data_IF_638798116479
#
_entry.id   IF_638798116479
#
_cell.length_a   1.000
_cell.length_b   1.000
_cell.length_c   1.000
_cell.angle_alpha   90.00
_cell.angle_beta   90.00
_cell.angle_gamma   90.00
#
_symmetry.space_group_name_H-M   'P 1'
#
loop_
_entity.id
_entity.type
_entity.pdbx_description
1 polymer ?
#
# COMPACT_ATOMS: atom_id res chain seq x y z
N UNK A 1 -13.51 -11.12 -11.62
CA UNK A 1 -13.10 -10.23 -10.55
C UNK A 1 -11.31 -9.93 -10.60
N UNK A 2 -10.73 -9.23 -11.08
CA UNK A 2 -9.25 -9.16 -11.59
C UNK A 2 -8.35 -9.68 -10.55
N UNK A 3 -8.13 -9.16 -9.34
CA UNK A 3 -7.27 -9.74 -8.33
C UNK A 3 -8.17 -11.36 -7.61
N UNK A 4 -9.22 -11.85 -8.04
CA UNK A 4 -9.64 -12.93 -7.34
C UNK A 4 -9.02 -13.65 -8.76
N UNK A 5 -8.97 -13.67 -9.58
CA UNK A 5 -8.89 -14.78 -10.67
C UNK A 5 -7.54 -14.70 -11.42
N UNK A 6 -6.77 -13.14 -10.28
CA UNK A 6 -4.93 -13.31 -10.89
C UNK A 6 -5.06 -12.66 -12.11
N UNK A 7 -5.90 -12.34 -13.17
CA UNK A 7 -5.35 -11.96 -13.74
C UNK A 7 -5.24 -10.79 -14.35
N UNK A 8 -3.94 -10.49 -15.15
CA UNK A 8 -3.31 -9.40 -15.92
C UNK A 8 -4.09 -8.89 -17.07
N UNK A 9 -4.70 -10.20 -17.88
CA UNK A 9 -5.25 -9.78 -19.40
C UNK A 9 -6.39 -8.68 -18.65
N UNK A 10 -7.07 -9.25 -17.90
CA UNK A 10 -8.14 -8.72 -17.05
C UNK A 10 -8.05 -7.07 -16.72
N UNK A 11 -6.85 -6.65 -15.72
CA UNK A 11 -6.58 -5.82 -16.06
C UNK A 11 -6.32 -4.39 -16.49
N UNK A 12 -5.59 -5.06 -17.94
CA UNK A 12 -5.11 -4.09 -19.03
C UNK A 12 -6.63 -3.74 -19.66
N UNK A 13 -7.46 -4.81 -19.94
CA UNK A 13 -8.87 -4.70 -20.69
C UNK A 13 -9.68 -3.18 -19.77
N UNK A 14 -9.93 -3.77 -18.56
CA UNK A 14 -9.97 -2.57 -17.68
C UNK A 14 -9.83 -0.89 -17.80
N UNK A 15 -8.06 -1.31 -17.61
CA UNK A 15 -7.79 0.27 -17.95
C UNK A 15 -8.15 0.65 -19.28
N UNK A 16 -7.89 0.29 -20.52
CA UNK A 16 -8.19 0.55 -21.67
C UNK A 16 -9.77 1.19 -21.22
N UNK A 17 -11.03 0.37 -21.09
CA UNK A 17 -12.44 1.01 -20.61
C UNK A 17 -12.33 2.26 -19.75
N UNK A 18 -11.48 2.47 -19.33
CA UNK A 18 -11.90 3.18 -18.00
C UNK A 18 -10.77 4.40 -18.79
N UNK A 19 -10.04 4.54 -19.81
CA UNK A 19 -9.55 5.56 -20.75
C UNK A 19 -10.71 6.16 -21.56
N UNK A 20 -11.18 5.67 -21.79
CA UNK A 20 -12.58 5.74 -23.04
C UNK A 20 -13.53 6.20 -21.86
N UNK A 21 -13.64 6.26 -20.69
CA UNK A 21 -14.53 6.95 -19.82
C UNK A 21 -14.37 8.87 -19.95
N UNK A 22 -15.35 9.10 -19.41
CA UNK A 22 -15.52 10.65 -19.04
C UNK A 22 -15.02 10.82 -17.35
N UNK A 23 -15.17 10.10 -17.03
CA UNK A 23 -14.87 10.57 -15.63
C UNK A 23 -13.43 10.29 -15.06
N UNK A 24 -12.67 11.84 -15.59
CA UNK A 24 -11.18 12.64 -14.64
C UNK A 24 -10.55 11.82 -13.64
N UNK A 25 -11.21 11.86 -12.48
CA UNK A 25 -10.89 11.00 -11.89
C UNK A 25 -10.54 9.46 -12.03
N UNK A 26 -11.11 8.69 -12.38
CA UNK A 26 -10.50 7.22 -12.79
C UNK A 26 -9.95 7.16 -13.44
N UNK A 27 -10.06 8.22 -14.34
CA UNK A 27 -8.89 8.55 -15.97
C UNK A 27 -7.47 8.40 -15.41
N UNK A 28 -7.54 9.19 -14.33
CA UNK A 28 -6.45 9.82 -13.58
C UNK A 28 -5.84 8.59 -12.43
N UNK A 29 -6.17 8.16 -11.80
CA UNK A 29 -6.43 6.73 -11.50
C UNK A 29 -5.99 5.70 -12.41
N UNK A 30 -6.39 5.30 -12.86
CA UNK A 30 -5.68 4.56 -13.90
C UNK A 30 -4.30 4.54 -15.05
N UNK A 31 -4.14 6.26 -14.66
CA UNK A 31 -2.99 6.53 -15.05
C UNK A 31 -1.78 6.32 -13.85
N UNK A 32 -2.12 6.40 -13.18
CA UNK A 32 -1.32 6.36 -11.44
C UNK A 32 -0.84 4.69 -11.53
N UNK A 33 -1.87 4.13 -12.11
CA UNK A 33 -1.77 2.39 -12.03
C UNK A 33 -0.82 2.15 -13.16
N UNK A 34 -1.20 2.46 -13.95
CA UNK A 34 -0.22 2.13 -15.13
C UNK A 34 1.31 2.99 -14.80
N UNK A 35 1.48 3.77 -14.18
CA UNK A 35 3.72 4.29 -13.47
C UNK A 35 3.73 3.08 -12.65
N UNK A 36 2.91 2.42 -12.25
CA UNK A 36 3.49 1.92 -10.46
C UNK A 36 3.11 0.05 -11.13
N UNK A 37 2.98 0.07 -12.86
CA UNK A 37 2.26 -1.48 -13.21
C UNK A 37 3.33 -2.75 -12.63
N UNK A 38 4.32 -2.52 -12.96
CA UNK A 38 5.14 -3.74 -11.88
C UNK A 38 4.96 -4.40 -10.67
N UNK A 39 4.23 -3.11 -9.97
CA UNK A 39 4.10 -3.08 -8.57
C UNK A 39 2.65 -3.86 -8.74
N UNK A 40 1.64 -3.47 -9.46
CA UNK A 40 0.51 -3.87 -10.35
C UNK A 40 0.30 -5.19 -10.41
N UNK A 41 0.87 -5.42 -11.06
CA UNK A 41 0.98 -6.82 -11.87
C UNK A 41 1.53 -7.91 -10.74
N UNK A 42 2.25 -7.12 -9.74
CA UNK A 42 2.67 -8.25 -8.83
C UNK A 42 1.85 -8.04 -7.68
N UNK A 43 1.22 -7.23 -7.30
CA UNK A 43 0.12 -7.54 -7.13
C UNK A 43 -1.34 -8.29 -6.84
N UNK A 44 -0.84 -8.53 -8.26
CA UNK A 44 -2.05 -9.37 -8.57
C UNK A 44 -1.77 -10.82 -9.07
N UNK A 45 -0.79 -10.83 -8.91
CA UNK A 45 -0.06 -12.68 -9.18
C UNK A 45 0.27 -13.19 -8.01
N UNK A 46 0.19 -12.62 -6.60
CA UNK A 46 1.18 -13.16 -5.41
C UNK A 46 0.26 -12.67 -4.58
N UNK A 47 -0.09 -13.45 -3.71
CA UNK A 47 -0.72 -13.64 -2.65
C UNK A 47 -0.49 -12.65 -1.21
N UNK A 48 1.26 -12.85 -1.33
CA UNK A 48 1.61 -11.59 -0.40
C UNK A 48 1.39 -10.10 -0.61
N UNK A 49 1.51 -9.31 0.23
CA UNK A 49 1.14 -7.84 0.36
C UNK A 49 2.06 -7.34 1.39
N UNK A 50 2.29 -5.59 1.13
CA UNK A 50 2.65 -5.15 2.21
C UNK A 50 2.10 -4.73 3.65
N UNK A 51 1.08 -5.56 3.75
CA UNK A 51 -0.20 -4.84 4.76
C UNK A 51 0.59 -5.33 6.43
N UNK A 52 1.46 -6.50 6.11
CA UNK A 52 2.05 -6.26 8.05
C UNK A 52 3.33 -5.42 8.29
N UNK A 53 3.78 -4.92 6.83
CA UNK A 53 5.01 -4.13 7.02
C UNK A 53 4.48 -2.92 7.70
N UNK A 54 3.40 -2.29 6.48
CA UNK A 54 2.71 -1.26 6.66
C UNK A 54 2.16 -0.96 7.88
N UNK A 55 1.44 -2.17 8.66
CA UNK A 55 0.68 -1.97 10.05
C UNK A 55 2.33 -1.78 11.28
N UNK A 56 3.52 -2.04 10.69
CA UNK A 56 4.57 -2.41 11.40
C UNK A 56 4.98 -0.71 11.40
N UNK A 57 4.95 -0.12 10.36
CA UNK A 57 5.43 1.36 9.98
C UNK A 57 4.27 2.24 10.78
N UNK A 58 3.05 2.18 10.58
CA UNK A 58 1.78 2.53 11.46
C UNK A 58 2.10 2.44 13.15
N UNK A 59 2.36 1.23 13.03
CA UNK A 59 2.44 1.58 15.06
C UNK A 59 3.72 2.25 15.36
N UNK A 60 4.70 2.19 14.58
CA UNK A 60 5.80 3.54 14.66
C UNK A 60 5.68 4.71 14.77
N UNK A 61 5.03 4.86 13.63
CA UNK A 61 4.42 6.39 13.64
C UNK A 61 3.49 6.81 14.25
N UNK A 62 2.65 6.00 14.71
CA UNK A 62 1.72 5.95 16.04
C UNK A 62 2.55 6.56 17.32
N UNK A 63 3.76 5.80 17.77
CA UNK A 63 4.44 5.81 19.01
C UNK A 63 4.72 6.91 18.57
N UNK A 64 5.64 7.25 17.85
CA UNK A 64 6.47 8.71 17.66
C UNK A 64 5.79 9.85 17.90
N UNK A 65 4.38 9.70 17.36
CA UNK A 65 3.10 10.78 17.40
C UNK A 65 2.66 11.14 19.08
N UNK A 66 2.43 9.70 19.65
CA UNK A 66 1.78 9.90 20.72
C UNK A 66 2.86 10.39 21.81
N UNK A 67 4.20 10.88 21.32
CA UNK A 67 5.60 11.44 21.91
C UNK A 67 5.49 12.35 21.78
N UNK A 68 4.83 13.25 20.45
CA UNK A 68 5.17 14.68 20.28
C UNK A 68 6.41 14.94 19.68
N UNK A 69 6.82 13.77 18.66
CA UNK A 69 8.38 14.22 18.39
C UNK A 69 9.70 13.80 19.05
N UNK A 70 9.31 13.63 20.38
CA UNK A 70 10.58 13.24 21.19
C UNK A 70 10.95 12.09 21.49
N UNK A 71 11.15 11.49 20.52
CA UNK A 71 11.42 9.53 19.90
C UNK A 71 12.70 9.51 19.73
N UNK A 72 13.88 9.72 19.95
CA UNK A 72 15.16 9.64 19.86
C UNK A 72 15.08 7.95 19.42
N UNK A 73 16.34 7.33 18.24
CA UNK A 73 16.34 6.65 18.46
C UNK A 73 16.04 5.52 19.39
N UNK A 74 17.15 5.91 20.65
CA UNK A 74 17.13 4.62 21.45
C UNK A 74 15.71 4.91 22.69
N UNK A 75 14.98 5.43 22.37
CA UNK A 75 13.87 5.85 23.21
C UNK A 75 12.84 4.85 22.04
N UNK A 76 12.59 4.98 21.20
CA UNK A 76 12.06 3.99 19.75
C UNK A 76 12.25 2.79 20.10
N UNK A 77 13.59 2.55 19.91
CA UNK A 77 13.81 0.84 20.46
C UNK A 77 13.22 0.77 21.84
N UNK A 78 13.71 1.46 23.00
CA UNK A 78 12.75 1.01 24.03
C UNK A 78 11.42 0.65 23.76
N UNK A 79 10.63 1.95 23.14
CA UNK A 79 9.30 1.18 23.37
C UNK A 79 8.68 0.90 22.66
N UNK A 80 9.53 0.51 21.19
CA UNK A 80 9.14 -0.66 19.90
C UNK A 80 9.41 -2.14 19.93
N UNK A 81 11.01 -2.31 20.60
CA UNK A 81 11.47 -3.53 20.44
C UNK A 81 11.45 -4.34 22.00
N UNK A 82 11.78 -3.21 22.88
CA UNK A 82 12.21 -3.79 24.41
C UNK A 82 10.72 -4.19 25.31
N UNK A 83 9.72 -3.14 24.93
CA UNK A 83 8.41 -3.15 25.64
C UNK A 83 8.02 -4.11 25.44
N UNK A 84 7.19 -5.22 26.47
CA UNK A 84 5.93 -5.94 26.40
C UNK A 84 5.12 -5.20 26.15
N UNK A 85 4.19 -4.55 24.53
CA UNK A 85 3.23 -3.92 24.71
C UNK A 85 2.24 -4.95 23.79
N UNK A 86 1.16 -5.19 24.51
CA UNK A 86 0.11 -6.44 23.49
C UNK A 86 -0.91 -5.03 23.46
#
# INVERSE_FOLDING_TARGET
MIFKEKSIQKFHEWVQQVQQSTFRGLINFAHGLQGDLKAVEAAIVYDYNNGITEGCVNRLKNIKRQMYGRASFDLLRKKVVLSRWG
#
